data_IF_682352535725
#
_entry.id   IF_682352535725
#
_cell.length_a   1.000
_cell.length_b   1.000
_cell.length_c   1.000
_cell.angle_alpha   90.00
_cell.angle_beta   90.00
_cell.angle_gamma   90.00
#
_symmetry.space_group_name_H-M   'P 1'
#
loop_
_entity.id
_entity.type
_entity.pdbx_description
1 polymer ?
#
# COMPACT_ATOMS: atom_id res chain seq x y z
N UNK A 1 5.09 -13.37 2.62
CA UNK A 1 6.13 -11.98 1.56
C UNK A 1 7.11 -10.60 2.82
N UNK A 2 7.70 -10.03 2.61
CA UNK A 2 8.00 -8.52 3.24
C UNK A 2 8.56 -7.34 2.59
N UNK A 3 7.82 -6.36 3.22
CA UNK A 3 8.39 -5.08 2.44
C UNK A 3 9.78 -4.52 3.24
N UNK A 4 10.53 -4.11 2.62
CA UNK A 4 11.62 -3.41 3.19
C UNK A 4 12.46 -2.11 2.57
N UNK A 5 12.94 -1.58 3.80
CA UNK A 5 12.75 -0.01 3.48
C UNK A 5 14.11 -0.11 3.20
N UNK A 6 14.39 0.36 1.47
CA UNK A 6 15.67 0.45 0.40
C UNK A 6 16.06 1.64 0.71
N UNK A 7 15.22 3.27 0.90
CA UNK A 7 16.07 4.40 1.48
C UNK A 7 15.27 5.26 1.71
N UNK A 8 15.40 5.89 2.82
CA UNK A 8 14.58 6.99 3.02
C UNK A 8 14.98 8.02 3.67
N UNK A 9 14.84 9.61 2.86
CA UNK A 9 15.54 10.76 2.70
C UNK A 9 13.69 11.51 3.42
N UNK A 10 14.05 12.99 3.51
CA UNK A 10 12.93 13.62 3.76
C UNK A 10 12.39 13.70 2.31
N UNK A 11 12.74 13.62 1.29
CA UNK A 11 12.00 13.91 -0.17
C UNK A 11 11.51 12.50 -0.60
N UNK A 12 11.99 11.31 -0.62
CA UNK A 12 11.71 10.19 -0.88
C UNK A 12 11.95 9.04 0.02
N UNK A 13 10.75 7.99 0.39
CA UNK A 13 11.64 6.75 0.75
C UNK A 13 11.16 5.80 -0.16
N UNK A 14 12.05 4.36 -0.02
CA UNK A 14 11.98 3.17 -0.96
C UNK A 14 12.17 2.40 -0.43
N UNK A 15 10.95 1.83 -0.92
CA UNK A 15 10.69 0.64 -0.41
C UNK A 15 11.01 -0.96 -1.39
N UNK A 16 10.87 -1.65 -0.80
CA UNK A 16 10.77 -3.10 -1.99
C UNK A 16 10.51 -4.64 -1.15
N UNK A 17 9.84 -4.80 -1.88
CA UNK A 17 8.67 -6.19 -1.62
C UNK A 17 9.68 -7.55 -2.01
N UNK A 18 10.12 -8.17 -1.11
CA UNK A 18 10.77 -9.51 -0.90
C UNK A 18 9.98 -10.42 -0.99
N UNK A 19 10.14 -11.86 -1.86
CA UNK A 19 9.86 -12.92 -1.45
C UNK A 19 10.73 -14.19 -1.71
N UNK A 20 11.16 -14.87 -0.16
CA UNK A 20 12.15 -15.82 -0.37
C UNK A 20 13.49 -15.66 -1.06
N UNK A 21 13.71 -14.31 -0.94
CA UNK A 21 15.08 -13.99 -1.21
C UNK A 21 14.88 -13.23 -2.99
N UNK A 22 13.86 -13.44 -3.37
CA UNK A 22 13.34 -12.18 -5.08
C UNK A 22 12.72 -11.38 -4.77
N UNK A 23 13.31 -10.25 -5.11
CA UNK A 23 12.45 -8.84 -5.17
C UNK A 23 11.60 -8.84 -5.98
N UNK A 24 9.90 -8.06 -5.66
CA UNK A 24 8.86 -8.67 -6.61
C UNK A 24 8.68 -7.26 -7.15
N UNK A 25 8.69 -6.45 -6.12
CA UNK A 25 8.43 -5.08 -6.51
C UNK A 25 9.11 -4.14 -6.21
N UNK A 26 8.80 -2.85 -6.46
CA UNK A 26 10.04 -1.47 -6.21
C UNK A 26 8.78 -0.51 -5.70
N UNK A 27 8.48 0.33 -4.26
CA UNK A 27 8.08 1.32 -4.65
C UNK A 27 8.45 2.44 -3.74
N UNK A 28 8.72 3.79 -4.71
CA UNK A 28 8.86 5.22 -4.44
C UNK A 28 8.00 6.05 -3.97
N UNK A 29 8.20 6.34 -2.62
CA UNK A 29 7.29 7.40 -1.94
C UNK A 29 7.65 8.65 -2.31
N UNK A 30 7.17 9.40 -2.77
CA UNK A 30 7.45 10.78 -2.41
C UNK A 30 6.44 11.54 -1.67
N UNK A 31 6.89 12.41 -0.58
CA UNK A 31 6.06 12.77 0.52
C UNK A 31 5.16 14.30 -0.27
N UNK A 32 5.91 15.00 -0.41
CA UNK A 32 5.80 16.30 -1.02
C UNK A 32 4.24 16.28 -2.39
N UNK A 33 4.48 15.82 -2.98
CA UNK A 33 3.45 15.14 -3.85
C UNK A 33 2.46 13.66 -3.60
N UNK A 34 2.40 13.37 -2.43
CA UNK A 34 2.00 12.18 -2.13
C UNK A 34 1.74 11.00 -3.31
N UNK A 35 2.62 10.52 -4.06
CA UNK A 35 3.04 9.88 -4.97
C UNK A 35 3.90 8.73 -4.93
N UNK A 36 2.96 7.66 -4.95
CA UNK A 36 3.97 6.17 -4.66
C UNK A 36 4.17 5.72 -6.82
N UNK A 37 5.27 5.84 -6.61
CA UNK A 37 5.77 5.60 -8.18
C UNK A 37 6.36 3.97 -8.13
N UNK A 38 5.83 2.80 -8.98
CA UNK A 38 5.53 1.23 -8.48
C UNK A 38 6.35 0.92 -9.54
N UNK A 39 7.58 0.01 -9.48
CA UNK A 39 7.89 -0.41 -10.63
C UNK A 39 8.12 -2.51 -10.57
N UNK A 40 6.93 -2.46 -11.02
CA UNK A 40 6.83 -4.24 -11.35
C UNK A 40 7.51 -4.81 -12.47
N UNK A 41 8.57 -6.06 -13.15
CA UNK A 41 9.10 -6.04 -14.26
C UNK A 41 9.16 -4.99 -14.78
N UNK A 42 9.00 -5.15 -16.02
CA UNK A 42 8.82 -3.79 -16.98
C UNK A 42 7.92 -2.95 -17.20
N UNK A 43 6.65 -3.29 -16.29
CA UNK A 43 5.63 -2.28 -16.07
C UNK A 43 6.30 -0.95 -14.87
N UNK A 44 5.95 0.29 -14.98
CA UNK A 44 5.47 1.09 -14.23
C UNK A 44 4.76 2.20 -14.06
N UNK A 45 3.88 2.29 -13.03
CA UNK A 45 2.86 2.93 -12.18
C UNK A 45 2.73 3.89 -11.68
N UNK A 46 2.01 5.01 -11.68
CA UNK A 46 2.21 6.08 -10.73
C UNK A 46 0.58 6.21 -10.25
N UNK A 47 0.93 6.15 -8.65
CA UNK A 47 -0.56 6.26 -7.93
C UNK A 47 -0.34 8.02 -7.07
N UNK A 48 -1.53 8.44 -7.01
CA UNK A 48 -1.46 9.67 -6.23
C UNK A 48 -2.44 9.19 -5.00
N UNK A 49 -2.05 9.62 -3.86
CA UNK A 49 -2.78 9.15 -2.43
C UNK A 49 -3.62 10.67 -2.31
N UNK A 50 -4.78 11.07 -2.37
CA UNK A 50 -5.05 11.79 -1.74
C UNK A 50 -6.16 11.20 -0.28
N UNK A 51 -6.56 12.82 0.27
CA UNK A 51 -7.99 12.71 1.08
C UNK A 51 -8.76 13.36 0.15
N UNK A 52 -10.25 13.09 0.75
CA UNK A 52 -11.27 13.30 -0.08
C UNK A 52 -12.13 13.21 0.74
N UNK A 53 -13.55 14.12 0.98
CA UNK A 53 -14.71 13.98 1.74
C UNK A 53 -14.50 15.09 2.58
N UNK A 54 -16.02 15.11 3.31
CA UNK A 54 -15.73 16.29 4.81
C UNK A 54 -15.15 15.72 5.68
N UNK A 55 -14.27 16.35 6.31
CA UNK A 55 -13.29 16.29 7.03
C UNK A 55 -12.15 15.37 6.95
N UNK A 56 -12.04 15.03 4.93
CA UNK A 56 -10.70 14.60 4.58
C UNK A 56 -10.88 13.00 5.15
N UNK A 57 -11.66 12.37 5.40
CA UNK A 57 -11.68 11.00 6.18
C UNK A 57 -11.63 9.76 5.13
N UNK A 58 -11.64 10.28 3.63
CA UNK A 58 -11.52 9.08 2.72
C UNK A 58 -10.30 9.01 1.63
N UNK A 59 -9.74 8.01 1.93
CA UNK A 59 -8.19 7.92 1.56
C UNK A 59 -8.72 7.42 0.17
N UNK A 60 -8.38 8.04 -1.05
CA UNK A 60 -8.60 7.72 -2.75
C UNK A 60 -7.49 7.41 -3.33
N UNK A 61 -7.32 7.16 -4.36
CA UNK A 61 -6.67 6.52 -5.29
C UNK A 61 -6.63 6.73 -6.45
N UNK A 62 -5.51 7.88 -7.07
CA UNK A 62 -5.64 8.60 -8.41
C UNK A 62 -4.48 8.17 -9.17
N UNK A 63 -4.72 8.08 -10.85
CA UNK A 63 -3.71 7.59 -11.48
C UNK A 63 -2.66 9.09 -11.67
N UNK A 64 -2.02 9.12 -12.49
CA UNK A 64 -0.85 10.31 -12.90
C UNK A 64 -1.69 11.41 -13.86
N UNK A 65 -2.71 10.88 -13.88
CA UNK A 65 -3.91 12.11 -14.64
C UNK A 65 -5.10 12.24 -13.52
N UNK A 66 -4.86 12.24 -12.17
CA UNK A 66 -6.15 12.43 -11.16
C UNK A 66 -7.00 11.74 -11.33
N UNK A 67 -7.50 10.47 -12.17
CA UNK A 67 -8.31 9.71 -12.21
C UNK A 67 -8.84 8.83 -11.31
N UNK A 68 -9.48 8.72 -10.92
CA UNK A 68 -9.59 7.77 -9.38
C UNK A 68 -9.51 6.21 -9.97
N UNK A 69 -8.53 5.70 -9.38
CA UNK A 69 -8.66 4.13 -10.01
C UNK A 69 -8.66 3.33 -9.04
N UNK A 70 -9.37 3.98 -7.37
CA UNK A 70 -9.44 3.19 -6.30
C UNK A 70 -9.90 3.92 -4.97
N UNK A 71 -10.25 3.33 -3.22
CA UNK A 71 -10.10 3.68 -1.99
C UNK A 71 -10.09 2.73 -1.30
N UNK A 72 -9.67 3.24 -0.10
CA UNK A 72 -9.03 2.69 1.24
C UNK A 72 -11.01 2.97 1.67
N UNK A 73 -11.48 2.27 2.58
CA UNK A 73 -12.49 2.50 3.56
C UNK A 73 -12.50 1.56 4.41
N UNK A 74 -13.35 1.48 5.52
CA UNK A 74 -13.58 0.63 6.33
C UNK A 74 -15.42 0.66 6.22
N UNK A 75 -15.77 -1.20 6.37
CA UNK A 75 -16.55 -1.13 6.68
C UNK A 75 -17.47 -2.46 7.80
N UNK A 76 -18.15 -2.61 8.14
CA UNK A 76 -18.47 -3.57 9.74
C UNK A 76 -17.40 -4.00 10.17
N UNK A 77 -16.58 -2.80 10.45
CA UNK A 77 -15.44 -2.83 10.96
C UNK A 77 -14.20 -3.81 10.63
N UNK A 78 -14.25 -4.15 9.06
CA UNK A 78 -12.86 -4.50 8.19
C UNK A 78 -12.57 -3.53 7.38
N UNK A 79 -11.38 -3.24 7.61
CA UNK A 79 -10.75 -2.19 6.13
C UNK A 79 -10.56 -2.89 5.12
N UNK A 80 -10.78 -2.25 4.08
CA UNK A 80 -10.64 -2.95 2.55
C UNK A 80 -10.43 -1.50 1.69
N UNK A 81 -9.59 -1.93 0.45
CA UNK A 81 -8.93 -1.51 -0.50
C UNK A 81 -9.57 -2.00 -1.96
N UNK A 82 -10.22 -0.94 -1.99
CA UNK A 82 -11.01 -1.36 -3.82
C UNK A 82 -10.04 -0.75 -4.49
N UNK A 83 -9.87 -1.50 -5.62
CA UNK A 83 -8.82 -0.99 -6.82
C UNK A 83 -9.40 -1.71 -7.96
N UNK A 84 -9.49 -0.95 -9.36
CA UNK A 84 -10.37 -1.71 -10.63
C UNK A 84 -11.13 -2.47 -9.96
N UNK A 85 -12.07 -1.98 -9.14
CA UNK A 85 -13.59 -2.56 -9.47
C UNK A 85 -13.38 -4.45 -8.36
N UNK A 86 -12.08 -4.47 -7.64
CA UNK A 86 -11.83 -5.35 -7.15
C UNK A 86 -11.68 -4.95 -5.30
N UNK A 87 -12.13 -5.91 -4.78
CA UNK A 87 -12.36 -5.57 -3.61
C UNK A 87 -11.01 -6.44 -2.51
N UNK A 88 -10.30 -5.92 -1.69
CA UNK A 88 -9.34 -6.67 -1.18
C UNK A 88 -9.38 -6.04 0.21
N UNK A 89 -9.92 -7.11 1.17
CA UNK A 89 -9.89 -6.85 2.49
C UNK A 89 -8.36 -6.64 3.28
N UNK A 90 -8.62 -6.09 4.20
CA UNK A 90 -6.45 -5.96 5.17
C UNK A 90 -7.07 -5.73 6.39
N UNK A 91 -5.88 -7.26 7.25
CA UNK A 91 -6.04 -6.96 8.71
C UNK A 91 -4.50 -6.24 9.26
N UNK A 92 -4.06 -5.29 9.60
CA UNK A 92 -3.05 -5.03 10.07
C UNK A 92 -2.98 -5.89 11.88
N UNK A 93 -1.63 -6.79 11.94
CA UNK A 93 -1.61 -7.32 13.36
C UNK A 93 -0.68 -6.11 13.96
N UNK A 94 -0.86 -5.68 15.13
CA UNK A 94 -0.19 -4.58 15.91
C UNK A 94 0.78 -5.62 16.95
N UNK A 95 0.96 -6.95 17.17
CA UNK A 95 0.95 -7.95 18.09
C UNK A 95 2.10 -8.57 17.38
N UNK A 96 2.74 -8.83 15.61
CA UNK A 96 3.03 -9.30 15.17
C UNK A 96 4.24 -8.46 13.76
N UNK A 97 4.72 -7.48 14.44
CA UNK A 97 6.05 -7.14 13.18
C UNK A 97 4.94 -6.10 12.21
N UNK A 98 3.76 -5.36 12.81
CA UNK A 98 2.59 -4.98 11.64
C UNK A 98 2.25 -5.99 10.37
N UNK A 99 2.32 -6.95 10.80
CA UNK A 99 1.71 -7.72 9.66
C UNK A 99 0.43 -7.68 9.25
N UNK A 100 0.55 -7.32 7.79
CA UNK A 100 -0.32 -7.33 6.94
C UNK A 100 -1.09 -8.29 6.32
N UNK A 101 -2.60 -9.14 6.68
CA UNK A 101 -3.23 -10.43 6.43
C UNK A 101 -4.13 -9.47 4.83
N UNK A 102 -3.60 -9.63 3.61
CA UNK A 102 -4.38 -9.62 2.76
C UNK A 102 -5.62 -10.36 2.10
N UNK A 103 -6.75 -10.37 2.05
CA UNK A 103 -8.02 -11.75 1.75
C UNK A 103 -9.17 -11.00 0.95
N UNK A 104 -9.97 -11.97 0.27
CA UNK A 104 -11.33 -11.50 -0.46
C UNK A 104 -11.89 -12.49 0.24
N UNK A 105 -12.65 -13.69 0.62
CA UNK A 105 -13.36 -14.30 1.51
C UNK A 105 -13.45 -14.07 2.48
N UNK A 106 -11.83 -15.01 3.13
CA UNK A 106 -11.94 -14.95 5.05
C UNK A 106 -10.33 -15.03 4.86
N UNK A 107 -9.88 -14.72 6.35
CA UNK A 107 -8.94 -14.52 7.25
C UNK A 107 -8.60 -16.00 6.70
N UNK A 108 -8.83 -17.05 6.86
CA UNK A 108 -8.63 -18.41 7.05
C UNK A 108 -7.61 -18.96 5.62
N UNK A 109 -7.84 -18.68 4.76
CA UNK A 109 -7.36 -18.29 3.20
C UNK A 109 -6.74 -16.89 2.75
N UNK A 110 -5.83 -16.29 3.21
CA UNK A 110 -5.49 -15.44 2.96
C UNK A 110 -4.80 -14.93 1.05
N UNK A 111 -4.66 -13.80 0.43
CA UNK A 111 -4.32 -14.13 -0.36
C UNK A 111 -2.43 -13.81 -0.46
N UNK A 112 -2.54 -12.78 0.60
CA UNK A 112 -0.90 -12.53 0.92
C UNK A 112 -1.02 -12.46 2.54
N UNK A 113 0.50 -12.79 3.14
CA UNK A 113 0.81 -11.95 4.34
C UNK A 113 1.89 -11.60 4.14
N UNK A 114 1.96 -10.30 4.70
CA UNK A 114 2.62 -9.33 4.63
C UNK A 114 3.74 -8.30 5.57
N UNK A 115 4.80 -9.08 6.23
CA UNK A 115 5.53 -7.96 7.15
C UNK A 115 5.66 -6.45 6.75
N UNK A 116 5.22 -5.18 7.00
CA UNK A 116 5.02 -4.06 6.70
C UNK A 116 6.60 -3.33 7.45
N UNK A 117 7.24 -2.74 6.52
CA UNK A 117 8.62 -2.17 7.48
C UNK A 117 7.85 -0.57 8.44
N UNK A 118 8.68 -1.17 9.83
CA UNK A 118 8.42 -0.07 10.72
C UNK A 118 9.31 1.30 10.74
N UNK A 119 9.56 2.15 9.71
CA UNK A 119 10.73 2.91 9.79
C UNK A 119 10.55 3.75 10.81
N UNK A 120 11.64 3.44 11.92
CA UNK A 120 11.42 4.47 13.37
C UNK A 120 11.69 5.87 13.51
N UNK A 121 11.94 6.48 12.11
CA UNK A 121 12.26 7.67 11.77
C UNK A 121 10.40 8.18 11.24
N UNK A 122 9.39 7.72 10.49
CA UNK A 122 8.20 7.79 9.86
C UNK A 122 7.31 7.62 11.15
N UNK A 123 6.85 6.88 12.04
CA UNK A 123 6.45 6.29 12.59
C UNK A 123 4.99 7.18 13.67
N UNK A 124 5.60 8.45 13.72
CA UNK A 124 4.67 9.50 14.04
C UNK A 124 4.08 10.33 13.20
N UNK A 125 4.20 10.59 11.74
CA UNK A 125 4.60 11.30 10.97
C UNK A 125 2.69 10.72 10.02
N UNK A 126 1.72 11.85 9.66
CA UNK A 126 0.88 11.86 8.93
C UNK A 126 1.30 11.23 7.48
N UNK A 127 2.66 11.91 7.05
CA UNK A 127 3.60 11.09 6.01
C UNK A 127 3.60 9.78 5.54
N UNK A 128 3.59 8.89 7.38
CA UNK A 128 3.66 7.61 7.12
C UNK A 128 2.53 6.83 6.62
N UNK A 129 1.04 7.82 6.81
CA UNK A 129 -0.16 6.98 6.77
C UNK A 129 -0.34 6.64 5.72
N UNK A 130 0.25 8.00 4.37
CA UNK A 130 -0.11 7.90 2.98
C UNK A 130 1.06 6.89 2.56
N UNK A 131 2.18 6.46 3.12
CA UNK A 131 2.78 5.70 2.74
C UNK A 131 2.91 4.62 2.68
N UNK A 132 2.01 4.19 3.43
CA UNK A 132 1.38 3.00 4.12
C UNK A 132 0.09 2.60 2.87
N UNK A 133 -0.93 3.34 3.11
CA UNK A 133 -1.83 3.08 1.86
C UNK A 133 -1.20 2.84 0.58
N UNK A 134 0.04 4.28 -0.04
CA UNK A 134 1.12 3.31 -1.08
C UNK A 134 1.33 1.75 -1.10
N UNK A 135 1.98 1.64 0.11
CA UNK A 135 2.67 -0.03 0.32
C UNK A 135 1.04 -1.06 0.41
N UNK A 136 -0.10 -0.46 1.03
CA UNK A 136 -0.84 -1.89 0.55
C UNK A 136 -1.34 -1.48 -0.72
N UNK A 137 -1.68 -0.42 -1.73
CA UNK A 137 -2.31 -0.58 -2.72
C UNK A 137 -1.33 -1.46 -3.99
N UNK A 138 0.16 -1.19 -3.87
CA UNK A 138 0.68 -1.56 -4.38
C UNK A 138 1.46 -3.30 -4.55
N UNK A 139 0.80 -3.56 -3.04
CA UNK A 139 0.61 -5.29 -2.90
C UNK A 139 -0.59 -5.60 -3.38
N UNK A 140 -1.78 -4.90 -3.21
CA UNK A 140 -3.06 -5.03 -3.90
C UNK A 140 -3.03 -5.03 -5.45
N UNK A 141 -2.71 -4.40 -5.98
CA UNK A 141 -2.07 -4.43 -7.73
C UNK A 141 -1.31 -5.28 -7.93
N UNK A 142 -0.25 -5.68 -7.00
CA UNK A 142 0.84 -6.73 -7.68
C UNK A 142 0.00 -8.36 -7.94
N UNK A 143 -0.97 -8.19 -6.47
CA UNK A 143 -1.65 -9.54 -6.23
C UNK A 143 -2.48 -9.78 -7.44
N UNK A 144 -3.48 -8.07 -7.79
CA UNK A 144 -4.19 -8.28 -9.48
C UNK A 144 -3.04 -8.92 -10.71
N UNK A 145 -2.00 -8.59 -10.68
CA UNK A 145 -1.26 -8.89 -11.71
C UNK A 145 -0.78 -10.36 -12.05
N UNK A 146 -0.77 -10.66 -10.98
CA UNK A 146 -0.43 -12.29 -10.75
C UNK A 146 -1.65 -13.48 -11.32
N UNK A 147 -2.79 -12.75 -11.07
CA UNK A 147 -4.16 -13.43 -11.32
C UNK A 147 -3.99 -13.35 -13.76
#
# INVERSE_FOLDING_TARGET
MKWETVTSTIEESVFALWNNGKKLVTLAFHPASSAARVEFAEERRVFLIRQEGLLKNKTVLCNEYGIRMGHARSENNRNFIELDQERFFYNVDSQRAQDVTIYQESKENPLAICAFPVPEQLSHQPVWDKAKYGLLMTLCWYLLQQR
#
